data_IF_777264142028
#
_entry.id   IF_777264142028
#
_cell.length_a   1.000
_cell.length_b   1.000
_cell.length_c   1.000
_cell.angle_alpha   90.00
_cell.angle_beta   90.00
_cell.angle_gamma   90.00
#
_symmetry.space_group_name_H-M   'P 1'
#
loop_
_entity.id
_entity.type
_entity.pdbx_description
1 polymer ?
#
# COMPACT_ATOMS: atom_id res chain seq x y z
N UNK A 1 16.95 14.56 -10.72
CA UNK A 1 16.74 14.74 -9.57
C UNK A 1 17.85 14.99 -8.71
N UNK A 2 17.10 16.50 -7.95
CA UNK A 2 17.81 17.48 -6.69
C UNK A 2 16.63 17.28 -5.39
N UNK A 3 17.42 16.87 -4.92
CA UNK A 3 16.29 17.26 -3.15
C UNK A 3 16.33 18.72 -2.62
N UNK A 4 15.98 18.69 -1.98
CA UNK A 4 15.93 20.29 -1.96
C UNK A 4 15.49 20.40 0.08
N UNK A 5 16.44 20.90 0.59
CA UNK A 5 16.26 20.99 1.93
C UNK A 5 15.11 21.99 2.17
N UNK A 6 14.16 21.82 3.34
CA UNK A 6 13.29 22.31 4.05
C UNK A 6 13.59 23.66 4.38
N UNK A 7 13.03 24.75 4.17
CA UNK A 7 13.26 25.82 5.05
C UNK A 7 12.00 26.46 5.65
N UNK A 8 11.75 27.25 6.48
CA UNK A 8 11.06 28.13 6.90
C UNK A 8 9.80 28.41 6.63
N UNK A 9 8.87 28.17 6.46
CA UNK A 9 7.28 28.15 5.70
C UNK A 9 7.25 27.13 4.75
N UNK A 10 7.61 26.13 4.43
CA UNK A 10 7.06 24.77 3.81
C UNK A 10 7.86 25.68 2.79
N UNK A 11 9.18 26.33 2.51
CA UNK A 11 10.25 26.45 1.22
C UNK A 11 11.12 25.16 1.05
N UNK A 12 11.51 24.51 -0.42
CA UNK A 12 11.86 23.97 -0.51
C UNK A 12 12.69 24.63 -1.91
N UNK A 13 13.94 25.38 -1.51
CA UNK A 13 14.40 26.00 -2.87
C UNK A 13 13.81 27.52 -2.44
N UNK A 14 13.18 27.79 -4.01
CA UNK A 14 12.06 28.78 -4.51
C UNK A 14 10.78 28.21 -4.42
N UNK A 15 10.73 27.31 -3.89
CA UNK A 15 9.15 26.31 -3.91
C UNK A 15 8.65 26.75 -3.09
N UNK A 16 7.00 26.96 -2.57
CA UNK A 16 6.93 27.39 -1.43
C UNK A 16 5.33 26.05 -1.74
N UNK A 17 5.49 25.17 -0.92
CA UNK A 17 4.58 23.72 -0.68
C UNK A 17 4.10 23.73 -2.18
N UNK A 18 5.06 23.32 -2.40
CA UNK A 18 4.95 22.29 -4.23
C UNK A 18 3.53 21.16 -3.47
N UNK A 19 2.89 20.94 -4.52
CA UNK A 19 2.35 19.39 -4.39
C UNK A 19 3.45 18.21 -4.75
N UNK A 20 3.42 17.34 -4.25
CA UNK A 20 4.11 15.94 -4.09
C UNK A 20 3.93 14.95 -4.13
N UNK A 21 3.98 13.73 -5.20
CA UNK A 21 3.56 12.41 -4.89
C UNK A 21 5.01 11.85 -3.95
N UNK A 22 4.23 10.67 -3.44
CA UNK A 22 4.94 9.70 -2.72
C UNK A 22 5.07 8.28 -3.28
N UNK A 23 6.03 7.51 -2.83
CA UNK A 23 6.06 6.19 -3.03
C UNK A 23 6.66 5.52 -1.92
N UNK A 24 5.83 4.53 -1.43
CA UNK A 24 6.27 3.40 -0.86
C UNK A 24 6.42 2.52 -1.09
N UNK A 25 7.66 1.67 -0.12
CA UNK A 25 8.34 0.60 -0.68
C UNK A 25 9.75 0.01 0.59
N UNK A 26 9.84 -1.00 0.28
CA UNK A 26 10.41 -1.85 0.98
C UNK A 26 11.96 -1.41 0.77
N UNK A 27 13.15 -0.69 0.52
CA UNK A 27 14.25 -0.68 0.25
C UNK A 27 15.50 -1.01 1.55
N UNK A 28 15.00 -0.87 2.51
CA UNK A 28 16.14 -0.90 3.73
C UNK A 28 16.34 -2.15 4.07
N UNK A 29 15.46 -3.17 3.43
CA UNK A 29 16.04 -4.78 4.03
C UNK A 29 16.98 -5.27 2.89
N UNK A 30 17.59 -4.84 1.46
CA UNK A 30 18.02 -4.68 0.60
C UNK A 30 19.16 -4.08 0.44
N UNK A 31 19.95 -2.65 1.51
CA UNK A 31 20.89 -1.92 1.54
C UNK A 31 22.13 -2.79 1.79
N UNK A 32 22.80 -2.55 0.62
CA UNK A 32 23.80 -3.13 0.71
C UNK A 32 25.00 -2.21 1.34
N UNK A 33 26.01 -3.48 2.02
CA UNK A 33 27.13 -2.52 2.82
C UNK A 33 28.38 -2.10 2.11
N UNK A 34 28.99 -1.30 2.29
CA UNK A 34 30.09 -0.62 1.24
C UNK A 34 30.80 -1.31 0.37
N UNK A 35 31.21 -2.80 1.54
CA UNK A 35 32.08 -3.76 0.61
C UNK A 35 31.49 -4.58 -0.11
N UNK A 36 30.13 -4.44 -0.23
CA UNK A 36 29.54 -5.96 -1.11
C UNK A 36 28.59 -4.81 -2.50
N UNK A 37 28.99 -5.65 -3.26
CA UNK A 37 28.33 -5.46 -4.40
C UNK A 37 28.76 -4.20 -4.87
N UNK A 38 30.25 -4.30 -5.34
CA UNK A 38 30.90 -2.59 -5.47
C UNK A 38 30.59 -2.24 -6.31
N UNK A 39 29.82 -3.03 -7.94
CA UNK A 39 29.84 -2.38 -9.52
C UNK A 39 28.18 -1.79 -9.61
N UNK A 40 27.34 -2.11 -8.20
CA UNK A 40 25.95 -1.53 -7.95
C UNK A 40 26.18 -0.42 -7.58
N UNK A 41 25.43 0.86 -8.29
CA UNK A 41 25.14 2.17 -8.23
C UNK A 41 24.38 2.65 -7.66
N UNK A 42 24.11 3.36 -6.47
CA UNK A 42 22.80 4.09 -6.75
C UNK A 42 22.37 5.12 -6.96
N UNK A 43 21.13 5.49 -7.42
CA UNK A 43 20.81 6.47 -8.01
C UNK A 43 21.22 7.96 -7.67
N UNK A 44 21.62 9.02 -8.92
CA UNK A 44 22.18 10.39 -8.63
C UNK A 44 21.65 11.45 -8.17
N UNK A 45 21.28 11.51 -6.72
CA UNK A 45 20.48 12.73 -6.16
C UNK A 45 21.78 13.99 -5.58
N UNK A 46 21.31 15.10 -6.27
CA UNK A 46 21.80 15.91 -5.70
C UNK A 46 21.38 17.17 -4.67
N UNK A 47 21.78 17.88 -3.92
CA UNK A 47 21.59 18.76 -2.90
C UNK A 47 21.28 18.02 -1.35
N UNK A 48 22.15 17.01 -1.66
CA UNK A 48 21.73 16.43 -0.07
C UNK A 48 23.36 15.95 0.39
N UNK A 49 23.89 15.62 1.86
CA UNK A 49 25.20 15.63 2.24
C UNK A 49 25.59 14.32 2.57
N UNK A 50 25.06 13.76 2.48
CA UNK A 50 25.14 11.77 2.13
C UNK A 50 24.95 10.92 0.92
N UNK A 51 25.28 9.80 1.04
CA UNK A 51 25.38 8.95 -0.30
C UNK A 51 24.46 8.31 0.14
N UNK A 52 23.31 8.63 -1.40
CA UNK A 52 22.03 7.34 -1.98
C UNK A 52 22.89 6.18 -1.40
N UNK A 53 21.89 5.40 -0.57
CA UNK A 53 22.20 3.87 0.02
C UNK A 53 21.99 2.63 -1.20
N UNK A 54 23.10 1.59 -1.86
CA UNK A 54 22.89 1.40 -2.83
C UNK A 54 21.98 0.01 -2.49
N UNK A 55 20.91 -0.73 -3.28
CA UNK A 55 20.56 -1.73 -2.83
C UNK A 55 20.82 -2.69 -3.68
N UNK A 56 20.39 -3.69 -3.29
CA UNK A 56 20.32 -5.22 -4.11
C UNK A 56 19.66 -5.73 -5.13
N UNK A 57 20.63 -5.50 -6.71
CA UNK A 57 19.50 -5.96 -7.87
C UNK A 57 18.75 -7.02 -7.81
N UNK A 58 18.59 -7.91 -6.56
CA UNK A 58 17.39 -9.16 -6.41
C UNK A 58 16.24 -8.22 -6.11
N UNK A 59 16.14 -7.26 -5.57
CA UNK A 59 15.02 -6.10 -5.02
C UNK A 59 14.23 -5.74 -6.56
N UNK A 60 15.20 -4.29 -6.74
CA UNK A 60 15.11 -3.65 -8.19
C UNK A 60 16.81 -3.28 -7.96
N UNK A 61 17.17 -3.00 -9.51
CA UNK A 61 18.14 -2.27 -10.44
C UNK A 61 17.67 -0.66 -10.03
N UNK A 62 18.96 0.41 -10.60
CA UNK A 62 19.11 1.44 -9.88
C UNK A 62 18.28 2.08 -11.56
N UNK A 63 18.09 1.54 -12.58
CA UNK A 63 17.09 1.82 -14.00
C UNK A 63 15.85 1.48 -13.25
N UNK A 64 15.54 0.39 -12.76
CA UNK A 64 13.87 0.51 -12.51
C UNK A 64 13.46 1.34 -11.49
N UNK A 65 14.35 1.51 -10.89
CA UNK A 65 14.11 2.55 -9.35
C UNK A 65 13.71 3.70 -10.10
N UNK A 66 14.51 4.35 -11.08
CA UNK A 66 14.07 5.72 -11.91
C UNK A 66 13.29 5.58 -12.92
N UNK A 67 12.82 4.87 -13.56
CA UNK A 67 11.47 4.26 -14.35
C UNK A 67 10.70 4.45 -13.39
N UNK A 68 10.73 3.84 -12.06
CA UNK A 68 9.02 4.22 -11.53
C UNK A 68 9.40 5.43 -11.09
N UNK A 69 10.17 6.37 -10.69
CA UNK A 69 10.70 7.90 -10.42
C UNK A 69 9.91 8.54 -11.25
N UNK A 70 9.95 8.10 -12.63
CA UNK A 70 9.51 9.31 -13.99
C UNK A 70 8.32 8.81 -14.41
N UNK A 71 7.94 7.70 -13.89
CA UNK A 71 6.34 7.09 -14.29
C UNK A 71 5.56 7.87 -13.36
N UNK A 72 5.91 8.25 -11.79
CA UNK A 72 4.83 8.67 -11.15
C UNK A 72 5.16 10.33 -10.96
N UNK A 73 5.83 10.95 -11.84
CA UNK A 73 5.89 12.04 -11.80
C UNK A 73 4.73 12.38 -13.01
N UNK A 74 5.15 11.65 -13.91
CA UNK A 74 4.48 12.25 -15.35
C UNK A 74 3.09 12.29 -15.35
N UNK A 75 1.86 11.54 -14.16
CA UNK A 75 0.58 11.52 -14.49
C UNK A 75 0.14 10.79 -15.36
N UNK A 76 0.59 9.65 -16.16
CA UNK A 76 0.24 8.59 -17.02
C UNK A 76 -0.70 7.83 -15.98
N UNK A 77 -1.56 7.84 -15.03
CA UNK A 77 -2.23 6.89 -14.37
C UNK A 77 -3.87 7.69 -14.74
N UNK A 78 -4.86 6.29 -14.68
CA UNK A 78 -6.49 6.51 -15.05
C UNK A 78 -7.30 6.95 -14.13
N UNK A 79 -6.80 6.55 -13.19
CA UNK A 79 -7.84 7.18 -12.04
C UNK A 79 -7.73 8.99 -11.66
N UNK A 80 -6.92 9.28 -12.97
CA UNK A 80 -7.05 11.10 -12.68
C UNK A 80 -7.39 11.70 -13.59
N UNK A 81 -8.41 10.91 -14.66
CA UNK A 81 -9.47 12.01 -15.79
C UNK A 81 -10.96 12.44 -15.12
N UNK A 82 -11.11 12.44 -13.58
CA UNK A 82 -12.00 12.91 -13.36
C UNK A 82 -11.37 13.45 -11.95
N UNK A 83 -10.28 14.14 -11.59
CA UNK A 83 -9.71 15.57 -10.83
C UNK A 83 -10.61 16.73 -11.50
N UNK A 84 -11.86 16.76 -10.54
CA UNK A 84 -12.51 18.21 -11.06
C UNK A 84 -12.07 19.68 -11.26
N UNK A 85 -10.91 19.58 -10.91
CA UNK A 85 -9.94 20.72 -11.04
C UNK A 85 -9.11 20.75 -11.92
N UNK A 86 -9.03 19.82 -12.75
CA UNK A 86 -8.74 20.06 -13.81
C UNK A 86 -7.05 20.39 -14.02
N UNK A 87 -6.21 19.69 -12.87
CA UNK A 87 -4.67 19.94 -11.96
C UNK A 87 -3.56 19.18 -13.00
N UNK A 88 -2.41 20.10 -13.46
CA UNK A 88 -1.68 19.18 -14.05
C UNK A 88 -1.89 18.16 -14.04
N UNK A 89 -1.45 16.95 -14.85
CA UNK A 89 -1.42 15.47 -14.41
C UNK A 89 0.18 15.07 -13.68
N UNK A 90 0.94 15.84 -14.07
CA UNK A 90 2.58 15.82 -13.51
C UNK A 90 2.75 15.97 -12.59
N UNK A 91 3.51 15.93 -11.63
CA UNK A 91 3.92 16.53 -10.35
C UNK A 91 5.57 16.36 -10.31
N UNK A 92 6.18 17.59 -10.35
CA UNK A 92 7.33 17.62 -10.20
C UNK A 92 8.44 17.42 -8.99
N UNK A 93 7.50 17.35 -7.64
CA UNK A 93 7.61 16.76 -6.71
C UNK A 93 7.83 15.61 -6.24
N UNK A 94 8.94 14.52 -5.73
CA UNK A 94 8.61 13.42 -5.23
C UNK A 94 8.72 13.45 -3.58
N UNK A 95 8.26 12.29 -2.51
CA UNK A 95 8.66 12.32 -1.59
C UNK A 95 9.22 10.78 -1.59
N UNK A 96 10.73 10.77 -1.84
CA UNK A 96 11.52 9.13 -1.42
C UNK A 96 12.32 8.97 -0.48
N UNK A 97 12.10 8.35 0.68
CA UNK A 97 12.53 7.78 1.70
C UNK A 97 14.16 7.87 1.41
N UNK A 98 14.87 7.27 0.56
CA UNK A 98 16.58 7.60 0.00
C UNK A 98 17.20 8.28 0.41
N UNK A 99 16.56 9.23 -0.02
CA UNK A 99 16.60 11.05 -0.76
C UNK A 99 16.00 12.16 0.10
N UNK A 100 15.16 11.71 0.64
CA UNK A 100 14.61 12.79 1.88
C UNK A 100 14.52 12.65 3.20
N UNK A 101 15.02 11.49 3.38
CA UNK A 101 15.79 11.10 4.75
C UNK A 101 17.21 11.05 5.35
N UNK A 102 17.75 11.46 6.02
CA UNK A 102 19.35 11.57 6.11
C UNK A 102 19.28 9.76 6.54
N UNK A 103 20.69 9.48 5.73
CA UNK A 103 20.38 7.58 5.92
C UNK A 103 22.19 7.86 6.65
N UNK A 104 22.84 8.70 6.97
CA UNK A 104 24.19 8.15 8.03
C UNK A 104 23.54 8.24 9.41
N UNK A 105 24.32 7.05 9.93
CA UNK A 105 23.76 6.41 10.74
C UNK A 105 24.46 7.47 12.46
N UNK A 106 22.87 7.55 13.16
CA UNK A 106 22.61 8.56 14.46
C UNK A 106 22.73 9.76 14.02
N UNK A 107 22.68 10.82 12.91
CA UNK A 107 21.95 11.53 12.49
C UNK A 107 20.72 12.10 13.22
N UNK A 108 19.78 12.71 13.96
CA UNK A 108 19.14 13.43 15.00
C UNK A 108 17.85 13.75 13.64
N UNK A 109 18.59 14.26 12.88
CA UNK A 109 16.91 14.94 11.85
C UNK A 109 16.30 13.33 11.03
N UNK A 110 17.08 12.74 11.25
CA UNK A 110 16.65 11.11 10.82
C UNK A 110 15.38 10.82 11.49
N UNK A 111 15.54 10.54 12.61
CA UNK A 111 14.26 10.20 13.55
C UNK A 111 13.09 11.46 13.46
N UNK A 112 13.90 12.78 13.21
CA UNK A 112 12.67 13.87 13.38
C UNK A 112 11.52 13.47 12.00
N UNK A 113 12.67 13.30 10.88
CA UNK A 113 12.01 13.15 9.36
C UNK A 113 10.84 11.86 9.57
N UNK A 114 11.19 10.72 10.35
CA UNK A 114 10.42 9.34 10.04
C UNK A 114 9.35 10.24 11.24
N UNK A 115 9.23 10.71 12.38
CA UNK A 115 8.29 10.64 13.10
C UNK A 115 7.24 12.09 12.30
N UNK A 116 7.92 12.13 11.26
CA UNK A 116 6.61 12.94 10.55
C UNK A 116 6.16 12.13 9.39
N UNK A 117 6.23 10.92 9.13
CA UNK A 117 5.96 10.38 7.99
C UNK A 117 4.63 9.98 7.45
N UNK A 118 3.72 10.27 8.91
CA UNK A 118 2.19 10.11 8.60
C UNK A 118 1.75 11.94 8.17
N UNK A 119 1.94 12.50 8.12
CA UNK A 119 2.31 14.28 7.99
C UNK A 119 2.69 14.37 6.45
N UNK A 120 3.20 13.12 5.81
CA UNK A 120 4.00 13.06 4.75
C UNK A 120 2.97 12.44 3.85
N UNK A 121 2.42 11.17 4.29
CA UNK A 121 1.16 10.39 3.47
C UNK A 121 0.16 11.03 3.04
N UNK A 122 -0.25 11.77 4.25
CA UNK A 122 -1.97 12.84 4.10
C UNK A 122 -1.80 13.64 3.43
N UNK A 123 -0.67 14.28 3.22
CA UNK A 123 -0.83 15.26 2.37
C UNK A 123 0.00 15.09 0.73
N UNK A 124 0.53 14.09 0.62
CA UNK A 124 1.06 13.31 -0.78
C UNK A 124 -0.29 13.86 -1.52
N UNK A 125 -0.10 13.90 -2.54
CA UNK A 125 -1.04 14.57 -3.68
C UNK A 125 -1.60 13.34 -4.33
N UNK A 126 -0.60 12.16 -4.44
CA UNK A 126 -1.06 10.81 -4.84
C UNK A 126 0.63 9.57 -4.28
N UNK A 127 -0.45 8.44 -3.87
CA UNK A 127 1.11 7.64 -3.15
C UNK A 127 0.44 6.48 -4.04
N UNK A 128 1.69 6.07 -4.12
CA UNK A 128 2.28 4.37 -4.96
C UNK A 128 2.95 3.79 -4.12
N UNK A 129 2.49 2.38 -4.02
CA UNK A 129 2.58 1.75 -3.74
C UNK A 129 3.35 0.54 -4.25
N UNK A 130 4.69 0.19 -4.24
CA UNK A 130 6.03 -0.34 -5.20
C UNK A 130 5.93 -1.55 -5.15
N UNK A 131 5.50 -2.88 -5.40
CA UNK A 131 5.54 -4.40 -5.26
C UNK A 131 6.74 -4.77 -6.35
N UNK A 132 8.12 -4.19 -5.62
CA UNK A 132 9.15 -4.53 -6.01
C UNK A 132 9.95 -5.86 -6.36
N UNK A 133 9.00 -6.57 -6.34
CA UNK A 133 9.54 -7.79 -6.38
C UNK A 133 8.07 -9.01 -7.30
N UNK A 134 7.15 -8.10 -7.88
CA UNK A 134 6.00 -8.71 -8.46
C UNK A 134 5.49 -8.54 -9.84
N UNK A 135 6.16 -9.07 -10.90
CA UNK A 135 6.18 -8.91 -12.17
C UNK A 135 4.78 -8.39 -12.34
N UNK A 136 4.62 -7.17 -13.62
CA UNK A 136 3.45 -6.50 -14.19
C UNK A 136 2.54 -7.78 -14.46
N UNK A 137 2.73 -8.52 -15.52
CA UNK A 137 1.75 -9.61 -15.96
C UNK A 137 1.37 -10.41 -14.84
N UNK A 138 1.84 -10.76 -13.58
CA UNK A 138 1.51 -11.56 -12.61
C UNK A 138 0.50 -11.03 -11.54
N UNK A 139 0.74 -10.06 -12.01
CA UNK A 139 -0.04 -8.49 -10.78
C UNK A 139 -1.51 -8.84 -10.97
N UNK A 140 -1.34 -8.27 -12.77
CA UNK A 140 -2.45 -7.58 -13.69
C UNK A 140 -3.41 -9.23 -13.38
N UNK A 141 -2.60 -10.62 -13.62
CA UNK A 141 -3.45 -11.86 -13.78
C UNK A 141 -4.22 -12.40 -12.26
N UNK A 142 -3.31 -12.08 -11.27
CA UNK A 142 -3.69 -12.23 -9.85
C UNK A 142 -5.06 -10.98 -9.52
N UNK A 143 -4.90 -9.85 -10.22
CA UNK A 143 -6.67 -9.01 -9.82
C UNK A 143 -7.59 -9.38 -10.37
N UNK A 144 -7.00 -9.80 -11.76
CA UNK A 144 -8.36 -10.24 -12.76
C UNK A 144 -8.87 -11.78 -12.17
N UNK A 145 -7.73 -12.29 -11.16
CA UNK A 145 -8.27 -13.67 -10.51
C UNK A 145 -9.15 -13.29 -9.33
N UNK A 146 -9.03 -12.10 -8.56
CA UNK A 146 -9.90 -11.51 -7.76
C UNK A 146 -10.72 -11.22 -7.76
N UNK A 147 -11.17 -10.27 -9.09
CA UNK A 147 -12.14 -9.81 -9.56
C UNK A 147 -13.17 -10.23 -9.52
N UNK A 148 -13.04 -11.97 -10.75
CA UNK A 148 -13.86 -13.07 -10.83
C UNK A 148 -14.58 -13.58 -9.89
N UNK A 149 -13.58 -13.61 -8.89
CA UNK A 149 -13.38 -14.83 -8.12
C UNK A 149 -14.91 -13.77 -6.80
N UNK A 150 -14.63 -12.63 -6.72
CA UNK A 150 -15.42 -11.90 -6.02
C UNK A 150 -16.85 -11.61 -6.23
N UNK A 151 -17.09 -11.77 -7.87
CA UNK A 151 -18.05 -11.52 -8.49
C UNK A 151 -19.15 -12.90 -8.01
N UNK A 152 -18.49 -14.23 -8.68
CA UNK A 152 -18.61 -15.74 -8.10
C UNK A 152 -19.31 -15.50 -6.80
N UNK A 153 -18.47 -15.20 -6.25
CA UNK A 153 -18.73 -15.45 -4.31
C UNK A 153 -19.62 -14.78 -3.86
N UNK A 154 -20.25 -13.48 -4.32
CA UNK A 154 -21.15 -12.44 -4.25
C UNK A 154 -22.67 -13.36 -4.53
N UNK A 155 -22.46 -13.88 -6.31
CA UNK A 155 -23.48 -14.53 -6.70
C UNK A 155 -24.14 -15.90 -6.15
N UNK A 156 -23.12 -16.56 -5.52
CA UNK A 156 -23.21 -17.82 -5.05
C UNK A 156 -23.60 -18.22 -3.69
N UNK A 157 -22.50 -17.20 -2.95
CA UNK A 157 -22.88 -17.64 -1.38
C UNK A 157 -23.29 -16.65 -0.93
N UNK A 158 -23.26 -15.10 -1.66
CA UNK A 158 -24.48 -14.02 -1.04
C UNK A 158 -25.56 -13.60 -1.52
N UNK A 159 -26.84 -14.22 -2.38
CA UNK A 159 -27.82 -14.05 -3.20
C UNK A 159 -28.24 -12.62 -2.31
N UNK A 160 -28.35 -11.96 -3.07
CA UNK A 160 -28.57 -10.22 -2.94
C UNK A 160 -28.20 -9.48 -1.90
N UNK A 161 -26.78 -9.62 -1.39
CA UNK A 161 -26.05 -8.55 -0.53
C UNK A 161 -25.06 -8.19 -1.91
N UNK A 162 -25.14 -6.91 -2.45
CA UNK A 162 -24.78 -6.05 -3.79
C UNK A 162 -23.55 -5.78 -2.68
N UNK A 163 -22.30 -6.45 -3.28
CA UNK A 163 -21.09 -5.47 -3.40
C UNK A 163 -20.77 -4.49 -4.28
N UNK A 164 -21.84 -4.27 -4.17
CA UNK A 164 -21.37 -2.37 -4.85
C UNK A 164 -20.66 -1.64 -4.28
N UNK A 165 -19.20 -1.29 -5.03
CA UNK A 165 -18.18 -0.44 -4.68
C UNK A 165 -19.19 0.57 -3.86
N UNK A 166 -18.57 0.85 -2.43
CA UNK A 166 -19.18 1.67 -1.70
C UNK A 166 -19.38 3.59 -2.59
N UNK A 167 -20.60 4.11 -2.60
CA UNK A 167 -20.35 5.37 -3.12
C UNK A 167 -19.00 6.52 -2.30
N UNK A 168 -18.99 5.88 -1.31
CA UNK A 168 -17.50 6.80 -0.79
C UNK A 168 -16.30 6.98 -1.91
N UNK A 169 -16.51 6.03 -2.94
CA UNK A 169 -15.59 6.58 -4.34
C UNK A 169 -16.60 7.85 -5.08
N UNK A 170 -17.83 7.93 -4.72
CA UNK A 170 -18.34 9.10 -5.54
C UNK A 170 -19.06 10.04 -4.79
N UNK A 171 -19.06 10.93 -4.14
CA UNK A 171 -19.73 11.11 -2.75
C UNK A 171 -21.10 11.54 -3.04
N UNK A 172 -21.96 10.44 -2.35
CA UNK A 172 -22.79 11.13 -1.71
C UNK A 172 -24.34 10.10 -0.86
N UNK A 173 -23.88 10.46 0.25
CA UNK A 173 -24.83 9.89 1.46
C UNK A 173 -26.44 9.64 0.97
N UNK A 174 -26.53 8.52 1.13
CA UNK A 174 -27.92 7.83 1.45
C UNK A 174 -27.78 7.00 2.32
N UNK A 175 -28.75 7.06 3.54
CA UNK A 175 -29.20 5.76 4.39
C UNK A 175 -29.89 5.26 4.02
N UNK A 176 -30.14 3.84 4.31
CA UNK A 176 -31.47 2.85 4.82
C UNK A 176 -30.84 1.66 6.15
N UNK A 177 -31.48 1.96 6.88
CA UNK A 177 -31.64 0.54 8.05
C UNK A 177 -32.23 -0.79 6.98
N UNK A 178 -31.61 -1.69 7.00
CA UNK A 178 -33.03 -3.26 7.41
C UNK A 178 -31.90 -3.81 8.40
N UNK A 179 -33.37 -4.40 9.35
CA UNK A 179 -33.25 -5.39 10.18
C UNK A 179 -33.58 -6.54 9.47
N UNK A 180 -32.27 -7.42 9.92
CA UNK A 180 -32.96 -9.25 9.26
C UNK A 180 -32.12 -9.87 10.22
N UNK A 181 -33.00 -10.92 10.84
CA UNK A 181 -32.52 -12.32 11.84
C UNK A 181 -31.60 -13.26 11.18
N UNK A 182 -31.30 -14.28 11.91
CA UNK A 182 -29.87 -15.15 11.21
C UNK A 182 -30.62 -16.19 10.40
N UNK A 183 -30.66 -16.53 9.09
CA UNK A 183 -31.17 -17.15 8.46
C UNK A 183 -29.52 -18.24 8.17
N UNK A 184 -29.69 -19.33 8.16
CA UNK A 184 -28.78 -20.51 7.75
C UNK A 184 -27.60 -20.49 6.89
N UNK A 185 -26.64 -20.09 6.93
CA UNK A 185 -25.20 -20.08 6.27
C UNK A 185 -25.30 -20.50 4.70
N UNK A 186 -25.58 -19.89 3.59
CA UNK A 186 -25.87 -20.31 2.27
C UNK A 186 -24.93 -21.60 1.54
N UNK A 187 -23.80 -21.91 2.38
CA UNK A 187 -22.79 -22.59 2.27
C UNK A 187 -23.11 -24.42 2.89
N UNK A 188 -24.60 -24.35 3.46
CA UNK A 188 -24.65 -25.87 3.77
C UNK A 188 -25.97 -26.39 3.13
N UNK A 189 -26.52 -25.21 1.87
CA UNK A 189 -27.16 -25.38 1.00
C UNK A 189 -26.40 -25.77 -0.62
N UNK A 190 -25.15 -25.59 -0.43
CA UNK A 190 -24.66 -25.94 -1.86
C UNK A 190 -24.63 -27.47 -1.96
N UNK A 191 -25.63 -27.96 -2.51
CA UNK A 191 -25.97 -29.36 -2.52
C UNK A 191 -23.97 -30.47 -3.48
N UNK A 192 -23.96 -31.40 -3.63
CA UNK A 192 -22.93 -31.84 -4.01
C UNK A 192 -22.26 -31.51 -5.62
N UNK A 193 -22.52 -30.83 -6.26
CA UNK A 193 -22.20 -30.92 -7.49
C UNK A 193 -21.19 -29.08 -7.60
N UNK A 194 -22.04 -28.41 -6.80
CA UNK A 194 -20.97 -27.02 -6.82
C UNK A 194 -19.74 -26.71 -5.99
N UNK A 195 -19.46 -27.98 -5.07
CA UNK A 195 -18.21 -27.68 -3.82
C UNK A 195 -17.13 -27.56 -4.34
N UNK A 196 -17.13 -28.89 -5.58
CA UNK A 196 -15.69 -28.76 -6.26
C UNK A 196 -15.59 -27.41 -7.24
N UNK A 197 -16.23 -26.89 -7.71
CA UNK A 197 -15.94 -25.55 -8.48
C UNK A 197 -15.67 -24.55 -7.34
N UNK A 198 -16.33 -24.41 -6.20
CA UNK A 198 -16.14 -23.01 -4.98
C UNK A 198 -15.04 -23.72 -4.87
N UNK A 199 -14.43 -25.26 -4.60
CA UNK A 199 -12.91 -25.22 -4.31
C UNK A 199 -11.82 -25.20 -4.80
N UNK A 200 -12.14 -25.07 -5.85
CA UNK A 200 -11.15 -24.47 -7.38
C UNK A 200 -10.82 -22.86 -7.40
N UNK A 201 -12.19 -22.54 -7.08
CA UNK A 201 -12.59 -20.73 -7.04
C UNK A 201 -11.25 -20.69 -6.18
N UNK A 202 -11.56 -20.77 -4.55
CA UNK A 202 -11.28 -20.52 -3.49
C UNK A 202 -9.76 -20.83 -3.37
N UNK A 203 -8.57 -21.67 -4.70
CA UNK A 203 -7.17 -22.22 -4.52
C UNK A 203 -6.99 -20.83 -5.51
N UNK A 204 -7.94 -20.58 -6.29
CA UNK A 204 -7.53 -19.00 -7.80
C UNK A 204 -7.23 -18.17 -6.57
N UNK A 205 -8.36 -18.21 -5.41
CA UNK A 205 -8.18 -16.51 -4.76
C UNK A 205 -6.78 -17.03 -3.79
N UNK A 206 -7.02 -17.80 -2.98
CA UNK A 206 -5.34 -17.89 -2.42
C UNK A 206 -3.74 -18.05 -3.12
N UNK A 207 -3.91 -18.46 -3.70
CA UNK A 207 -3.12 -18.28 -5.13
C UNK A 207 -2.75 -17.21 -5.50
N UNK A 208 -3.58 -15.97 -5.68
CA UNK A 208 -3.83 -14.62 -5.94
C UNK A 208 -3.15 -13.78 -5.32
N UNK A 209 -3.78 -13.98 -3.68
CA UNK A 209 -3.35 -13.23 -2.84
C UNK A 209 -2.11 -13.47 -2.66
N UNK A 210 -1.46 -15.01 -2.32
CA UNK A 210 -0.62 -15.43 -2.12
C UNK A 210 0.42 -14.82 -2.72
N UNK A 211 0.51 -14.51 -4.39
CA UNK A 211 1.43 -13.80 -5.06
C UNK A 211 1.58 -12.42 -4.40
N UNK A 212 0.31 -11.56 -4.81
CA UNK A 212 0.36 -10.16 -4.22
C UNK A 212 1.64 -10.26 -3.14
N UNK A 213 0.42 -10.99 -1.91
CA UNK A 213 1.28 -10.93 -0.20
C UNK A 213 2.68 -11.78 -0.07
N UNK A 214 3.04 -12.08 -1.06
CA UNK A 214 4.52 -12.92 -1.34
C UNK A 214 5.34 -11.32 -1.42
N UNK A 215 5.15 -10.40 -1.79
CA UNK A 215 5.68 -8.96 -1.75
C UNK A 215 5.88 -8.59 -0.63
N UNK A 216 7.37 -8.50 0.14
CA UNK A 216 8.55 -7.62 0.92
C UNK A 216 7.25 -6.47 1.74
N UNK A 217 6.74 -5.54 0.22
CA UNK A 217 5.86 -4.23 1.24
C UNK A 217 5.05 -4.53 2.04
N UNK A 218 3.91 -6.18 1.90
CA UNK A 218 3.47 -6.90 2.84
C UNK A 218 3.57 -7.20 4.13
N UNK A 219 4.88 -7.52 4.42
CA UNK A 219 5.43 -7.80 5.09
C UNK A 219 5.76 -6.45 6.65
N UNK A 220 6.48 -5.87 5.98
CA UNK A 220 7.00 -4.44 6.60
C UNK A 220 5.96 -3.47 7.19
N UNK A 221 6.80 -3.46 8.60
CA UNK A 221 5.85 -2.46 9.29
C UNK A 221 5.58 -0.81 9.11
N UNK A 222 6.44 -0.72 8.56
CA UNK A 222 6.45 0.75 7.62
C UNK A 222 5.61 0.88 6.97
N UNK A 223 5.09 -0.02 6.23
CA UNK A 223 4.29 -0.10 5.00
C UNK A 223 2.93 -0.25 5.64
N UNK A 224 2.71 -0.80 6.73
CA UNK A 224 1.01 -0.98 7.15
C UNK A 224 0.75 0.20 7.51
N UNK A 225 1.71 1.69 8.37
CA UNK A 225 1.61 2.91 8.73
C UNK A 225 0.80 3.59 7.16
N UNK A 226 1.50 3.28 6.26
CA UNK A 226 1.69 4.32 4.49
C UNK A 226 0.44 3.72 4.45
N UNK A 227 0.08 2.17 4.51
CA UNK A 227 -1.14 1.55 3.86
C UNK A 227 -2.54 2.36 5.02
N UNK A 228 -2.22 2.00 6.38
CA UNK A 228 -3.65 3.14 7.02
C UNK A 228 -3.98 4.32 6.55
N UNK A 229 -2.66 5.30 6.20
CA UNK A 229 -3.11 6.49 6.05
C UNK A 229 -3.68 6.82 4.26
N UNK A 230 -3.04 5.64 3.77
CA UNK A 230 -3.84 6.10 1.75
C UNK A 230 -4.08 4.78 1.43
N UNK A 231 -4.96 4.31 2.14
CA UNK A 231 -5.83 3.12 0.94
C UNK A 231 -5.93 3.58 -0.52
N UNK A 232 -5.67 4.58 -0.71
CA UNK A 232 -5.89 4.84 -2.32
C UNK A 232 -4.23 5.17 -3.26
N UNK A 233 -3.69 4.59 -2.22
CA UNK A 233 -2.39 4.63 -3.04
C UNK A 233 -2.16 3.32 -3.95
N UNK A 234 -1.94 3.95 -5.12
CA UNK A 234 -1.70 3.00 -6.46
C UNK A 234 -1.07 1.69 -6.38
N UNK A 235 -1.31 1.05 -6.55
CA UNK A 235 -0.56 -0.75 -6.47
C UNK A 235 0.69 -0.51 -7.86
N UNK A 236 1.81 0.07 -7.92
CA UNK A 236 2.85 -0.98 -9.39
C UNK A 236 2.94 -1.96 -8.81
N UNK A 237 3.36 -2.10 -9.90
CA UNK A 237 4.50 -3.90 -10.55
C UNK A 237 6.20 -3.20 -9.86
N UNK A 238 6.76 -4.54 -10.06
CA UNK A 238 8.23 -4.70 -10.12
C UNK A 238 8.34 -3.32 -11.45
N UNK A 239 8.06 -3.34 -12.45
CA UNK A 239 8.68 -2.27 -13.49
C UNK A 239 7.53 -1.09 -13.27
N UNK A 240 7.06 -0.71 -12.30
CA UNK A 240 6.51 0.60 -12.19
C UNK A 240 5.55 0.59 -12.60
N UNK A 241 4.86 -0.40 -13.47
CA UNK A 241 3.48 0.05 -14.66
C UNK A 241 2.20 -0.34 -12.63
N UNK A 242 1.25 0.85 -13.40
CA UNK A 242 0.13 0.74 -12.34
C UNK A 242 -0.86 -0.42 -12.75
N UNK A 243 -1.21 -1.42 -11.99
CA UNK A 243 -2.02 -2.83 -11.97
C UNK A 243 -3.34 -2.27 -12.84
N UNK A 244 -3.99 -2.45 -13.28
CA UNK A 244 -5.62 -2.16 -13.29
C UNK A 244 -6.53 -3.15 -12.89
N UNK A 245 -7.27 -2.27 -12.62
CA UNK A 245 -8.40 -3.27 -11.74
C UNK A 245 -9.32 -3.85 -13.25
N UNK A 246 -9.89 -5.18 -13.07
CA UNK A 246 -10.74 -5.63 -14.62
C UNK A 246 -11.89 -5.02 -14.58
N UNK A 247 -12.11 -4.34 -15.67
CA UNK A 247 -13.46 -4.39 -16.32
C UNK A 247 -13.31 -2.85 -16.15
N UNK A 248 -12.71 -2.26 -15.46
CA UNK A 248 -12.77 -0.74 -15.08
C UNK A 248 -11.18 -0.38 -15.90
N UNK A 249 -11.53 0.99 -16.20
CA UNK A 249 -10.17 1.72 -16.64
C UNK A 249 -9.24 2.25 -15.88
N UNK A 250 -9.51 2.23 -14.55
CA UNK A 250 -9.28 2.51 -13.11
C UNK A 250 -7.93 1.62 -12.68
N UNK A 251 -6.80 2.36 -12.09
CA UNK A 251 -5.31 1.71 -11.48
C UNK A 251 -6.16 1.22 -10.04
N UNK A 252 -5.49 0.09 -9.65
CA UNK A 252 -6.27 -0.62 -9.04
C UNK A 252 -5.16 -0.01 -7.70
N UNK A 253 -5.63 0.00 -6.81
CA UNK A 253 -5.21 0.90 -5.28
C UNK A 253 -5.14 -0.40 -4.08
N UNK A 254 -4.42 0.15 -2.59
CA UNK A 254 -5.06 -0.60 -1.68
C UNK A 254 -5.89 -1.02 -0.98
N UNK A 255 -7.11 -0.03 -1.59
CA UNK A 255 -8.06 -0.73 -1.27
C UNK A 255 -8.89 -1.41 -1.73
N UNK A 256 -8.68 -1.48 -3.29
CA UNK A 256 -9.46 -2.84 -3.82
C UNK A 256 -8.71 -4.30 -2.97
N UNK A 257 -8.01 -4.12 -2.91
CA UNK A 257 -7.08 -5.34 -1.80
C UNK A 257 -8.34 -5.65 -0.93
N UNK A 258 -8.15 -4.68 0.30
CA UNK A 258 -8.95 -4.48 1.52
C UNK A 258 -10.54 -5.43 1.42
N UNK A 259 -11.18 -4.59 0.15
CA UNK A 259 -12.46 -4.85 -0.70
C UNK A 259 -12.70 -6.02 -0.72
N UNK A 260 -11.57 -7.05 -1.25
CA UNK A 260 -11.58 -8.50 -1.49
C UNK A 260 -11.23 -9.00 -0.22
N UNK A 261 -10.37 -8.99 0.24
CA UNK A 261 -9.91 -9.41 1.79
C UNK A 261 -11.10 -9.45 2.73
N UNK A 262 -11.53 -8.33 2.78
CA UNK A 262 -12.24 -8.40 4.10
C UNK A 262 -13.87 -9.16 4.27
N UNK A 263 -14.78 -9.34 3.28
CA UNK A 263 -15.80 -10.05 2.61
C UNK A 263 -15.52 -11.19 2.97
N UNK A 264 -14.53 -11.90 2.31
CA UNK A 264 -13.89 -13.12 2.09
C UNK A 264 -13.50 -13.97 3.50
N UNK A 265 -13.01 -13.11 4.18
CA UNK A 265 -12.54 -13.46 5.95
C UNK A 265 -13.30 -13.63 6.25
N UNK A 266 -14.27 -12.63 6.43
CA UNK A 266 -15.63 -12.88 7.51
C UNK A 266 -16.45 -14.00 7.41
N UNK A 267 -16.74 -14.40 6.21
CA UNK A 267 -17.73 -15.13 5.56
C UNK A 267 -17.09 -16.80 5.28
N UNK A 268 -15.55 -16.90 5.16
CA UNK A 268 -14.73 -18.41 5.46
C UNK A 268 -14.94 -18.44 7.07
N UNK A 269 -14.41 -17.48 7.97
CA UNK A 269 -14.84 -17.78 9.07
C UNK A 269 -16.16 -18.59 9.98
N UNK A 270 -17.47 -17.51 9.29
CA UNK A 270 -18.59 -18.34 9.48
C UNK A 270 -18.79 -19.54 8.97
N UNK A 271 -18.45 -19.92 8.07
CA UNK A 271 -18.42 -21.18 7.19
C UNK A 271 -18.14 -22.45 7.66
N UNK A 272 -17.27 -22.15 9.14
CA UNK A 272 -16.45 -23.06 9.38
C UNK A 272 -15.29 -24.16 8.81
N UNK A 273 -15.33 -23.65 7.46
CA UNK A 273 -15.16 -24.65 6.45
C UNK A 273 -13.41 -25.00 6.62
N UNK A 274 -12.91 -26.32 6.42
CA UNK A 274 -11.43 -26.83 6.84
C UNK A 274 -10.52 -26.52 5.60
N UNK A 275 -9.63 -27.61 5.18
CA UNK A 275 -8.62 -26.46 4.02
C UNK A 275 -9.32 -26.42 3.49
N UNK A 276 -9.09 -25.63 2.25
CA UNK A 276 -7.87 -24.80 2.39
C UNK A 276 -8.91 -23.37 2.40
N UNK A 277 -9.72 -23.25 3.25
CA UNK A 277 -10.14 -22.09 3.70
C UNK A 277 -9.77 -21.39 4.45
N UNK A 278 -8.73 -22.55 5.73
CA UNK A 278 -8.04 -21.96 7.01
C UNK A 278 -6.74 -21.67 6.12
N UNK A 279 -6.53 -21.42 5.25
CA UNK A 279 -4.83 -21.21 4.74
C UNK A 279 -5.25 -19.61 4.07
N UNK A 280 -6.39 -19.30 3.24
CA UNK A 280 -6.87 -17.97 3.02
C UNK A 280 -7.16 -17.50 4.05
N UNK A 281 -7.89 -17.53 4.78
CA UNK A 281 -8.11 -16.92 5.89
C UNK A 281 -6.71 -17.00 7.18
N UNK A 282 -5.46 -17.35 6.96
CA UNK A 282 -4.17 -17.20 7.92
C UNK A 282 -3.57 -16.25 7.03
N UNK A 283 -3.59 -16.43 5.55
CA UNK A 283 -2.71 -15.50 5.01
C UNK A 283 -3.09 -14.04 5.40
N UNK A 284 -4.32 -13.84 4.60
CA UNK A 284 -5.00 -12.17 4.48
C UNK A 284 -5.26 -11.70 6.48
N UNK A 285 -4.95 -12.78 7.41
CA UNK A 285 -4.91 -12.09 8.87
C UNK A 285 -3.49 -11.74 9.03
N UNK A 286 -2.33 -12.26 8.64
CA UNK A 286 -1.08 -12.11 8.45
C UNK A 286 -0.88 -10.46 7.76
N UNK A 287 -1.64 -10.61 6.94
CA UNK A 287 -1.60 -9.23 5.58
C UNK A 287 -1.60 -8.10 6.40
N UNK A 288 -2.51 -8.13 7.31
CA UNK A 288 -3.07 -6.44 7.78
C UNK A 288 -4.14 -5.96 6.81
N UNK A 289 -4.55 -6.63 5.85
CA UNK A 289 -5.75 -6.07 4.74
C UNK A 289 -6.92 -6.05 5.62
N UNK A 290 -7.33 -7.17 6.34
CA UNK A 290 -8.77 -7.22 7.33
C UNK A 290 -8.48 -5.59 8.42
N UNK A 291 -7.18 -5.90 9.07
CA UNK A 291 -7.32 -4.77 10.16
C UNK A 291 -7.82 -3.46 8.98
N UNK A 292 -7.15 -3.22 8.30
CA UNK A 292 -6.72 -1.72 7.74
C UNK A 292 -8.37 -1.35 7.39
N UNK A 293 -9.19 -2.25 7.14
CA UNK A 293 -10.65 -2.29 6.90
C UNK A 293 -11.35 -1.46 8.14
N UNK A 294 -10.92 -1.57 8.45
CA UNK A 294 -11.87 -1.13 10.07
C UNK A 294 -11.81 0.20 10.37
N UNK A 295 -10.28 0.75 9.66
CA UNK A 295 -10.03 2.07 9.93
C UNK A 295 -9.52 2.18 11.61
N UNK A 296 -8.92 1.38 12.47
CA UNK A 296 -8.76 1.76 13.80
C UNK A 296 -7.78 1.19 14.15
N UNK A 297 -7.21 2.54 14.71
CA UNK A 297 -5.46 2.04 14.89
C UNK A 297 -5.50 1.18 15.96
N UNK A 298 -6.55 0.68 16.61
CA UNK A 298 -6.09 -0.39 17.86
C UNK A 298 -5.90 -1.73 17.02
N UNK A 299 -6.57 -1.53 15.66
CA UNK A 299 -6.71 -3.29 14.63
C UNK A 299 -5.44 -3.44 14.27
N UNK A 300 -4.95 -1.85 13.49
CA UNK A 300 -3.65 -2.35 13.03
C UNK A 300 -2.96 -2.36 14.03
N UNK A 301 -2.41 -1.95 15.11
CA UNK A 301 -1.49 -2.57 16.14
C UNK A 301 -1.74 -4.08 16.21
N UNK A 302 -2.44 -4.38 16.05
CA UNK A 302 -2.51 -5.97 16.13
C UNK A 302 -2.40 -6.73 14.95
N UNK A 303 -2.34 -5.93 13.74
CA UNK A 303 -1.65 -6.76 12.84
C UNK A 303 -0.13 -5.78 12.68
N UNK A 304 0.47 -5.37 13.42
CA UNK A 304 1.97 -4.56 13.62
C UNK A 304 2.61 -6.42 14.10
N UNK A 305 1.96 -7.02 14.81
CA UNK A 305 2.70 -8.59 15.71
C UNK A 305 3.15 -9.01 14.52
N UNK A 306 2.73 -9.42 13.15
CA UNK A 306 2.69 -9.88 11.93
C UNK A 306 3.60 -9.39 11.34
N UNK A 307 4.01 -8.67 11.61
CA UNK A 307 5.42 -7.82 10.51
C UNK A 307 6.80 -7.71 11.15
N UNK A 308 7.73 -7.79 10.59
CA UNK A 308 9.12 -8.24 10.34
C UNK A 308 9.79 -6.57 10.87
N UNK A 309 10.32 -6.63 12.13
CA UNK A 309 10.76 -5.80 12.26
C UNK A 309 12.25 -5.88 13.42
N UNK A 310 12.75 -5.36 12.79
CA UNK A 310 14.35 -5.33 13.37
C UNK A 310 14.42 -5.36 15.12
N UNK A 311 13.57 -4.43 16.05
CA UNK A 311 13.86 -4.39 17.55
C UNK A 311 12.13 -4.63 17.71
N UNK A 312 11.65 -5.50 18.84
CA UNK A 312 10.02 -5.39 19.25
C UNK A 312 9.74 -4.31 19.50
N UNK A 313 9.89 -3.42 20.07
CA UNK A 313 9.62 -2.05 20.59
C UNK A 313 9.31 -1.39 18.72
N UNK A 314 9.81 -1.77 17.90
CA UNK A 314 9.45 -0.97 16.52
C UNK A 314 7.64 -1.32 16.34
N UNK A 315 7.46 -2.26 16.86
CA UNK A 315 5.63 -2.83 16.63
C UNK A 315 5.33 -1.75 17.19
N UNK A 316 5.34 -0.45 18.10
CA UNK A 316 4.62 0.91 18.64
C UNK A 316 5.00 1.67 17.63
N UNK A 317 6.43 1.94 17.89
CA UNK A 317 7.34 3.05 17.36
C UNK A 317 7.07 3.19 15.75
N UNK A 318 6.87 2.48 14.81
CA UNK A 318 6.56 2.20 13.31
C UNK A 318 5.13 1.96 13.19
N UNK A 319 4.37 2.78 13.93
CA UNK A 319 2.67 2.57 13.57
C UNK A 319 2.13 3.58 14.34
N UNK A 320 3.00 4.33 15.55
CA UNK A 320 2.42 5.46 16.32
C UNK A 320 2.15 6.46 15.79
N UNK A 321 2.29 6.90 14.75
CA UNK A 321 1.69 8.24 14.18
C UNK A 321 -0.20 8.03 13.64
N UNK A 322 -0.39 6.85 13.36
CA UNK A 322 -1.87 6.60 13.11
C UNK A 322 -2.63 6.69 14.20
N UNK A 323 -1.96 7.02 15.15
CA UNK A 323 -3.11 7.11 16.67
C UNK A 323 -3.31 8.74 16.68
N UNK A 324 -3.14 9.33 16.13
CA UNK A 324 -3.59 10.94 16.07
C UNK A 324 -3.73 11.31 17.07
N UNK A 325 -3.45 11.59 18.02
CA UNK A 325 -3.29 11.72 19.76
C UNK A 325 -2.20 11.92 20.40
N UNK A 326 -1.54 13.39 20.07
CA UNK A 326 -0.98 13.73 21.32
C UNK A 326 0.32 12.81 22.24
N UNK A 327 1.18 12.60 21.70
CA UNK A 327 2.84 13.12 22.08
C UNK A 327 3.22 14.22 21.00
N UNK A 328 2.72 15.38 21.75
CA UNK A 328 3.03 16.46 21.31
C UNK A 328 4.63 16.30 21.93
N UNK A 329 5.61 15.96 21.17
CA UNK A 329 7.02 16.81 21.00
C UNK A 329 6.97 17.77 20.05
N UNK A 330 7.13 18.87 20.43
CA UNK A 330 7.03 20.11 20.40
C UNK A 330 8.66 20.48 19.12
N UNK A 331 8.18 19.47 17.79
CA UNK A 331 9.30 19.50 16.82
C UNK A 331 9.24 21.10 16.47
N UNK A 332 9.42 22.24 17.17
CA UNK A 332 9.20 23.55 16.72
C UNK A 332 10.58 24.06 15.36
N UNK A 333 11.20 23.02 15.20
CA UNK A 333 12.53 23.46 14.59
C UNK A 333 12.06 22.18 13.09
N UNK A 334 12.15 22.49 11.58
CA UNK A 334 11.42 21.73 11.10
C UNK A 334 12.39 21.38 9.90
N UNK A 335 12.76 20.42 9.17
CA UNK A 335 13.71 20.13 8.10
C UNK A 335 12.65 19.10 6.91
N UNK A 336 13.13 18.97 6.14
CA UNK A 336 12.08 18.18 4.92
C UNK A 336 13.24 18.27 3.84
N UNK A 337 12.97 17.30 2.76
CA UNK A 337 14.06 17.08 1.84
C UNK A 337 12.71 16.36 0.50
N UNK A 338 12.78 17.29 -0.44
CA UNK A 338 11.83 16.69 -1.33
C UNK A 338 12.40 16.67 -2.76
N UNK A 339 12.52 16.09 -3.50
CA UNK A 339 12.87 15.52 -5.07
C UNK A 339 12.54 16.40 -6.16
N UNK A 340 12.94 17.64 -6.74
CA UNK A 340 12.43 17.27 -8.18
C UNK A 340 13.58 16.60 -9.10
N UNK A 341 12.22 15.63 -9.42
CA UNK A 341 12.78 14.95 -10.26
C UNK A 341 13.27 15.09 -11.83
#
# INVERSE_FOLDING_TARGET
>A
MTSYEWQCGNRYGDFVEPPYNAITYTWGRWRLRDQEDPDVEAIKVHGIPWEIPRVKPTCFSTSQFLDVIQRTTQGAFTRWIQDPDQRSLTTDFLWLDVACIDQRGGEPRSASEIGRQARIFKNARYVFAWLSSVPHEELDLALKGLDKLAYSIEERVFPGKNFNLPDSVFGSQSSSQESSSPSLSPLEEASGADMPSLKDSLVGVYESFRLILSDPWFSSLWTLQEAFLRHDAVILSREGIAARMPETTFDATINELIFYAEPLVGELRNAGLPEPYDRTVRLLGGSGLTELATENPLVAYTASEDRTCTKPEDRIYGIQQIFDRSLRFNLANSFFYTIQS
#
